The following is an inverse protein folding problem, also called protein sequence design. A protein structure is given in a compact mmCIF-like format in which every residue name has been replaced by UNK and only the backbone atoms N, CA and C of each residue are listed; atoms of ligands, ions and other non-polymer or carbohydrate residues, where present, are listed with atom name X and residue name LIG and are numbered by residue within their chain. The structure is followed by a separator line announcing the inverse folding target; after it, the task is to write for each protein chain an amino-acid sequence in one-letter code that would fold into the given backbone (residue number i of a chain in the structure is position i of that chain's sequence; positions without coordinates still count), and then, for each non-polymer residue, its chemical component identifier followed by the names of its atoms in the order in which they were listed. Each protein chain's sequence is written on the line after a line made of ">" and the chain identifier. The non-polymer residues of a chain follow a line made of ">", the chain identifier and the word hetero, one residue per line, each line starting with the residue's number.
data_IF_299711738775
#
_entry.id   IF_299711738775
#
_cell.length_a   1.000
_cell.length_b   1.000
_cell.length_c   1.000
_cell.angle_alpha   90.00
_cell.angle_beta   90.00
_cell.angle_gamma   90.00
#
_symmetry.space_group_name_H-M   'P 1'
#
loop_
_entity.id
_entity.type
_entity.pdbx_description
1 polymer ?
#
# COMPACT_ATOMS: atom_id res chain seq x y z
N UNK A 1 1.83 -12.07 64.36
CA UNK A 1 3.76 -11.63 63.92
C UNK A 1 3.96 -12.05 62.29
N UNK A 2 3.02 -12.38 61.56
CA UNK A 2 2.91 -12.90 60.20
C UNK A 2 3.42 -12.20 58.89
N UNK A 3 4.56 -12.39 57.99
CA UNK A 3 5.12 -11.58 57.23
C UNK A 3 4.13 -11.55 56.23
N UNK A 4 4.33 -10.26 56.32
CA UNK A 4 4.22 -9.81 54.79
C UNK A 4 5.37 -10.23 53.57
N UNK A 5 4.52 -11.07 52.80
CA UNK A 5 5.52 -11.84 51.85
C UNK A 5 5.49 -10.84 50.89
N UNK A 6 6.19 -10.31 50.14
CA UNK A 6 6.23 -9.67 49.08
C UNK A 6 5.49 -9.99 48.09
N UNK A 7 5.12 -9.00 46.87
CA UNK A 7 4.59 -9.70 45.40
C UNK A 7 5.93 -9.91 45.24
N UNK A 8 5.81 -11.39 44.66
CA UNK A 8 6.64 -12.64 43.77
C UNK A 8 6.94 -10.97 42.12
N UNK A 9 8.12 -10.64 42.42
CA UNK A 9 8.16 -10.16 41.01
C UNK A 9 8.02 -10.74 39.45
N UNK A 10 7.92 -10.37 38.28
CA UNK A 10 7.97 -10.82 36.88
C UNK A 10 7.09 -12.44 36.71
N UNK A 11 5.78 -11.89 37.01
CA UNK A 11 4.49 -12.52 35.66
C UNK A 11 4.65 -11.52 34.45
N UNK A 12 6.34 -11.08 33.53
CA UNK A 12 6.82 -10.52 32.47
C UNK A 12 5.67 -11.49 31.47
N UNK A 13 4.34 -10.95 31.77
CA UNK A 13 3.48 -11.89 30.37
C UNK A 13 4.26 -11.64 29.03
N UNK A 14 5.02 -13.05 28.71
CA UNK A 14 5.56 -13.04 27.46
C UNK A 14 4.89 -12.70 26.37
N UNK A 15 5.19 -11.79 25.57
CA UNK A 15 4.09 -10.86 24.39
C UNK A 15 4.33 -12.65 23.66
N UNK A 16 3.41 -12.58 23.32
CA UNK A 16 2.52 -13.74 22.59
C UNK A 16 1.90 -13.09 21.09
N UNK A 17 2.60 -11.85 20.76
CA UNK A 17 2.29 -10.78 19.64
C UNK A 17 3.34 -11.02 18.68
N UNK A 18 3.10 -11.40 17.59
CA UNK A 18 4.34 -11.38 16.42
C UNK A 18 5.21 -10.21 16.34
N UNK A 19 6.34 -10.55 16.53
CA UNK A 19 7.29 -9.56 16.64
C UNK A 19 7.02 -8.47 16.37
N UNK A 20 6.89 -7.35 17.10
CA UNK A 20 6.61 -5.99 16.68
C UNK A 20 7.29 -5.60 16.06
N UNK A 21 8.54 -6.44 15.77
CA UNK A 21 10.13 -5.74 14.85
C UNK A 21 9.82 -5.69 13.08
N UNK A 22 8.54 -7.20 12.78
CA UNK A 22 8.23 -7.09 11.43
C UNK A 22 7.04 -5.77 11.45
N UNK A 23 5.84 -5.29 11.94
CA UNK A 23 5.61 -4.73 11.27
C UNK A 23 6.77 -3.31 11.22
N UNK A 24 7.54 -2.70 12.12
CA UNK A 24 8.58 -1.65 12.03
C UNK A 24 8.97 -1.54 10.89
N UNK A 25 9.61 -2.77 11.18
CA UNK A 25 10.38 -3.12 8.77
C UNK A 25 10.02 -2.61 8.19
N UNK A 26 8.64 -3.42 8.00
CA UNK A 26 7.08 -3.18 6.92
C UNK A 26 7.20 -1.37 6.56
N UNK A 27 6.86 -0.91 8.03
CA UNK A 27 6.62 0.94 7.99
C UNK A 27 7.83 1.50 7.18
N UNK A 28 9.03 0.98 7.71
CA UNK A 28 10.12 2.07 6.93
C UNK A 28 10.50 1.40 5.85
N UNK A 29 9.91 0.20 5.15
CA UNK A 29 9.60 0.07 3.79
C UNK A 29 8.63 0.71 2.70
N UNK A 30 7.32 0.69 3.80
CA UNK A 30 6.44 1.51 2.94
C UNK A 30 6.75 3.22 2.97
N UNK A 31 7.54 4.08 3.59
CA UNK A 31 8.23 5.15 3.78
C UNK A 31 8.89 5.42 3.09
N UNK A 32 9.79 4.43 2.89
CA UNK A 32 10.52 4.52 1.52
C UNK A 32 10.20 4.40 0.34
N UNK A 33 9.37 3.41 0.01
CA UNK A 33 8.20 3.70 -0.84
C UNK A 33 7.38 5.10 -1.44
N UNK A 34 7.05 5.69 -0.40
CA UNK A 34 6.52 6.86 -0.64
C UNK A 34 7.22 7.93 -0.31
N UNK A 35 8.45 8.18 0.07
CA UNK A 35 9.58 8.73 -0.29
C UNK A 35 10.35 8.22 -1.94
N UNK A 36 9.76 7.72 -2.64
CA UNK A 36 10.05 7.39 -3.85
C UNK A 36 9.39 7.90 -4.22
N UNK A 37 7.99 7.57 -4.44
CA UNK A 37 6.78 8.06 -4.95
C UNK A 37 6.79 10.19 -5.45
N UNK A 38 6.74 10.64 -3.85
CA UNK A 38 7.04 12.10 -3.65
C UNK A 38 8.41 12.59 -4.84
N UNK A 39 9.62 11.67 -3.92
CA UNK A 39 10.79 11.90 -5.48
C UNK A 39 10.62 11.49 -6.55
N UNK A 40 10.03 10.71 -7.56
CA UNK A 40 9.88 10.81 -8.78
C UNK A 40 8.60 11.82 -9.17
N UNK A 41 7.44 12.49 -8.19
CA UNK A 41 6.95 13.38 -8.79
C UNK A 41 7.61 14.57 -8.89
N UNK A 42 8.52 15.09 -7.73
CA UNK A 42 9.27 16.47 -7.92
C UNK A 42 10.45 16.31 -8.88
N UNK A 43 11.05 15.06 -9.21
CA UNK A 43 12.00 15.34 -10.44
C UNK A 43 11.30 15.02 -11.50
N UNK A 44 9.85 14.73 -11.93
CA UNK A 44 9.47 14.86 -13.11
C UNK A 44 7.98 15.86 -13.44
N UNK A 45 7.52 15.93 -12.08
CA UNK A 45 6.82 17.72 -12.76
C UNK A 45 6.75 18.73 -11.77
N UNK A 46 8.02 18.68 -10.70
CA UNK A 46 8.32 19.57 -9.30
C UNK A 46 9.45 20.69 -10.10
N UNK A 47 9.71 21.54 -9.35
CA UNK A 47 10.63 22.38 -9.43
C UNK A 47 12.06 22.19 -9.83
N UNK A 48 12.40 20.52 -9.42
CA UNK A 48 13.73 20.23 -9.66
C UNK A 48 13.35 19.50 -11.05
N UNK A 49 12.35 19.48 -11.95
CA UNK A 49 12.25 19.00 -13.59
C UNK A 49 13.74 19.14 -14.43
N UNK A 50 14.37 18.41 -14.28
CA UNK A 50 15.36 18.53 -15.43
C UNK A 50 15.57 17.67 -16.77
N UNK A 51 16.53 17.70 -17.55
CA UNK A 51 16.50 17.51 -18.90
C UNK A 51 15.83 15.82 -18.42
N UNK A 52 16.39 15.14 -17.26
CA UNK A 52 16.19 13.31 -17.52
C UNK A 52 14.79 13.22 -16.87
N UNK A 53 13.91 14.41 -15.80
CA UNK A 53 12.67 14.07 -15.98
C UNK A 53 11.66 13.92 -17.13
N UNK A 54 11.99 14.62 -18.28
CA UNK A 54 11.07 14.56 -19.61
C UNK A 54 11.00 13.21 -19.84
N UNK A 55 12.52 12.77 -19.99
CA UNK A 55 12.26 11.27 -20.38
C UNK A 55 11.03 10.39 -19.69
N UNK A 56 11.31 10.31 -18.15
CA UNK A 56 10.48 9.43 -17.28
C UNK A 56 8.60 10.11 -17.28
N UNK A 57 8.30 10.92 -18.04
CA UNK A 57 6.99 11.95 -17.95
C UNK A 57 6.38 10.68 -18.47
N UNK A 58 5.96 10.11 -19.60
CA UNK A 58 5.58 9.50 -20.11
C UNK A 58 5.20 7.87 -18.82
N UNK A 59 6.12 7.20 -18.72
CA UNK A 59 6.35 6.25 -17.64
C UNK A 59 5.73 7.13 -16.47
N UNK A 60 5.78 8.04 -16.07
CA UNK A 60 5.34 8.60 -14.53
C UNK A 60 3.97 7.86 -14.00
N UNK A 61 2.92 7.92 -14.74
CA UNK A 61 1.50 7.14 -14.10
C UNK A 61 1.85 5.77 -14.13
N UNK A 62 2.16 5.08 -14.97
CA UNK A 62 2.49 3.73 -14.72
C UNK A 62 3.11 3.39 -13.44
N UNK A 63 4.51 3.99 -13.24
CA UNK A 63 5.60 3.98 -12.17
C UNK A 63 4.42 4.05 -11.17
N UNK A 64 3.93 5.34 -10.80
CA UNK A 64 3.38 5.91 -9.71
C UNK A 64 2.19 4.60 -9.16
N UNK A 65 1.46 4.37 -10.33
CA UNK A 65 0.66 3.34 -9.80
C UNK A 65 0.87 2.02 -9.36
N UNK A 66 2.16 1.65 -10.00
CA UNK A 66 2.47 0.26 -9.69
C UNK A 66 3.58 0.57 -8.14
N UNK A 67 3.81 1.78 -7.55
CA UNK A 67 4.42 1.77 -6.82
C UNK A 67 3.10 1.78 -5.60
N UNK A 68 1.95 2.36 -5.94
CA UNK A 68 0.75 2.31 -4.76
C UNK A 68 0.29 1.07 -4.75
N UNK A 69 -0.06 0.30 -5.85
CA UNK A 69 -0.44 -0.94 -5.38
C UNK A 69 0.34 -1.56 -5.04
N UNK A 70 1.91 -1.47 -4.90
CA UNK A 70 2.78 -2.39 -3.99
C UNK A 70 2.58 -2.54 -2.13
N UNK A 71 2.53 -0.64 -2.40
CA UNK A 71 2.07 -0.32 -1.20
C UNK A 71 0.94 -1.12 -0.34
N UNK A 72 -0.36 -0.97 -1.34
CA UNK A 72 -1.37 -1.56 -0.70
C UNK A 72 -1.45 -3.11 -0.52
N UNK A 73 -0.89 -3.41 -1.47
CA UNK A 73 -0.65 -4.89 -1.41
C UNK A 73 0.49 -5.52 -0.01
N UNK A 74 1.46 -4.54 0.34
CA UNK A 74 2.16 -4.63 1.83
C UNK A 74 1.19 -4.54 2.83
N UNK A 75 0.70 -3.54 2.53
CA UNK A 75 -0.63 -3.13 3.94
C UNK A 75 -1.47 -3.99 3.95
N UNK A 76 -2.09 -4.77 3.04
CA UNK A 76 -3.12 -5.72 2.63
C UNK A 76 -2.55 -6.94 3.03
N UNK A 77 -1.02 -7.62 2.96
CA UNK A 77 -0.82 -9.00 3.24
C UNK A 77 -0.37 -8.87 4.97
N UNK A 78 0.42 -7.37 5.52
CA UNK A 78 0.75 -7.49 7.12
C UNK A 78 0.08 -6.79 7.76
N UNK A 79 -0.62 -5.78 7.61
CA UNK A 79 -1.16 -4.71 8.59
C UNK A 79 -2.77 -5.04 8.45
N UNK A 80 -3.13 -5.98 7.23
CA UNK A 80 -4.31 -6.16 7.68
C UNK A 80 -4.60 -7.43 8.07
N UNK A 81 -3.43 -8.35 7.93
CA UNK A 81 -2.85 -9.50 8.66
C UNK A 81 -3.79 -10.66 7.50
N UNK A 82 -4.28 -10.22 6.15
CA UNK A 82 -4.51 -11.72 5.30
C UNK A 82 -3.35 -12.88 4.94
N UNK A 83 -2.47 -12.14 5.02
CA UNK A 83 -1.29 -13.27 5.55
C UNK A 83 -1.38 -14.25 6.47
N UNK A 84 -1.51 -13.97 7.28
CA UNK A 84 -1.40 -14.87 8.75
C UNK A 84 -3.12 -15.47 9.62
N UNK A 85 -4.32 -14.26 8.49
CA UNK A 85 -5.48 -14.69 8.63
C UNK A 85 -5.80 -16.00 7.35
N UNK A 86 -7.12 -16.84 7.83
CA UNK A 86 -7.27 -18.04 6.66
C UNK A 86 -8.19 -16.90 5.69
N UNK A 87 -8.15 -18.43 4.98
CA UNK A 87 -7.85 -18.13 3.47
C UNK A 87 -9.75 -16.97 2.87
N UNK A 88 -10.67 -17.40 3.80
CA UNK A 88 -11.70 -16.59 3.37
C UNK A 88 -11.47 -15.15 3.92
N UNK A 89 -10.84 -14.68 4.82
CA UNK A 89 -10.76 -12.90 5.23
C UNK A 89 -9.78 -12.48 3.77
N UNK A 90 -9.18 -13.12 3.09
CA UNK A 90 -8.52 -13.39 1.91
C UNK A 90 -10.09 -13.12 0.42
N UNK A 91 -10.42 -14.04 0.43
CA UNK A 91 -11.80 -14.22 -0.20
C UNK A 91 -12.30 -12.94 -0.27
N UNK A 92 -13.17 -12.34 0.96
CA UNK A 92 -13.57 -11.68 1.41
C UNK A 92 -13.47 -10.05 1.18
N UNK A 93 -11.76 -9.90 1.48
CA UNK A 93 -10.97 -8.47 0.59
C UNK A 93 -10.64 -8.53 -0.60
N UNK A 94 -10.25 -9.80 -1.49
CA UNK A 94 -9.77 -9.80 -2.80
C UNK A 94 -10.82 -9.45 -3.84
N UNK A 95 -12.54 -10.24 -3.42
CA UNK A 95 -13.86 -10.23 -4.63
C UNK A 95 -14.00 -8.75 -4.25
N UNK A 96 -14.37 -7.52 -3.63
CA UNK A 96 -14.46 -6.52 -3.93
C UNK A 96 -13.32 -5.91 -4.72
N UNK A 97 -12.40 -5.74 -4.00
CA UNK A 97 -11.16 -5.37 -5.01
C UNK A 97 -11.48 -5.56 -6.57
N UNK A 98 -11.66 -7.03 -6.55
CA UNK A 98 -11.34 -7.32 -8.27
C UNK A 98 -12.75 -6.69 -8.81
N UNK A 99 -13.96 -6.76 -8.16
CA UNK A 99 -15.31 -5.66 -8.85
C UNK A 99 -14.78 -4.48 -8.74
N UNK A 100 -13.87 -3.90 -7.78
CA UNK A 100 -13.75 -2.21 -7.82
C UNK A 100 -13.23 -2.11 -9.08
N UNK A 101 -11.75 -2.96 -9.54
CA UNK A 101 -11.12 -2.58 -10.88
C UNK A 101 -11.60 -2.78 -12.09
N UNK A 102 -12.80 -4.12 -12.31
CA UNK A 102 -13.27 -4.18 -13.12
C UNK A 102 -14.66 -2.77 -13.47
N UNK A 103 -14.88 -2.66 -12.53
CA UNK A 103 -15.82 -1.20 -12.77
C UNK A 103 -14.86 0.04 -13.42
N UNK A 104 -14.28 -0.07 -12.64
CA UNK A 104 -12.88 1.21 -13.03
C UNK A 104 -12.11 1.03 -14.61
N UNK A 105 -12.08 -0.10 -15.07
CA UNK A 105 -11.26 -0.12 -16.50
C UNK A 105 -12.61 -0.31 -17.21
N UNK A 106 -14.14 -0.71 -16.70
CA UNK A 106 -15.24 -0.75 -17.79
C UNK A 106 -15.82 0.49 -17.69
N UNK A 107 -15.17 1.68 -16.66
CA UNK A 107 -15.69 3.04 -16.70
C UNK A 107 -14.53 3.91 -17.73
N UNK A 108 -13.19 3.60 -17.40
CA UNK A 108 -11.90 3.87 -18.44
C UNK A 108 -12.55 3.99 -19.37
N UNK A 109 -12.75 2.59 -20.42
CA UNK A 109 -13.42 1.95 -21.73
C UNK A 109 -14.41 2.74 -22.05
N UNK A 110 -15.38 2.83 -21.55
CA UNK A 110 -16.83 3.60 -21.69
C UNK A 110 -16.32 5.08 -22.07
N UNK A 111 -15.85 5.74 -21.13
CA UNK A 111 -15.16 7.16 -21.25
C UNK A 111 -14.10 7.44 -22.70
N UNK A 112 -13.66 6.32 -22.82
CA UNK A 112 -12.45 6.56 -24.24
C UNK A 112 -13.19 6.33 -25.33
N UNK A 113 -14.52 5.84 -25.15
CA UNK A 113 -15.36 5.43 -26.79
C UNK A 113 -16.23 6.56 -26.97
N UNK A 114 -16.36 6.92 -26.06
CA UNK A 114 -17.58 8.71 -26.11
C UNK A 114 -16.57 9.50 -26.21
N UNK A 115 -15.35 9.51 -25.75
CA UNK A 115 -15.06 10.83 -26.61
C UNK A 115 -14.08 10.78 -27.63
N UNK A 116 -13.56 9.44 -28.15
CA UNK A 116 -13.27 8.78 -29.75
C UNK A 116 -14.24 8.96 -30.64
N UNK A 117 -15.83 8.76 -30.18
CA UNK A 117 -17.12 9.20 -31.10
C UNK A 117 -17.35 10.59 -31.13
N UNK A 118 -16.79 11.27 -29.84
CA UNK A 118 -17.63 12.83 -29.89
C UNK A 118 -16.55 13.95 -30.92
N UNK A 119 -15.14 13.22 -30.61
CA UNK A 119 -13.98 13.54 -31.98
C UNK A 119 -14.82 13.67 -33.18
N UNK A 120 -15.31 12.58 -33.69
CA UNK A 120 -15.46 11.90 -35.29
C UNK A 120 -16.39 12.18 -35.58
N UNK A 121 -17.28 13.24 -35.09
CA UNK A 121 -18.17 14.15 -36.07
C UNK A 121 -17.93 15.65 -35.73
#
# INVERSE_FOLDING_TARGET
>A
MDAHAPPTAAAAHDADHPSSGVYVKIGVVLFVLTALEVGLYEFTYGGHAGPAGQTLQPFFIPVLLLLSAAKFALVAMYYMHLKQDHRLFSGVFVFPLVIATVVIVSLIVLQAYHFAFARSG
#
